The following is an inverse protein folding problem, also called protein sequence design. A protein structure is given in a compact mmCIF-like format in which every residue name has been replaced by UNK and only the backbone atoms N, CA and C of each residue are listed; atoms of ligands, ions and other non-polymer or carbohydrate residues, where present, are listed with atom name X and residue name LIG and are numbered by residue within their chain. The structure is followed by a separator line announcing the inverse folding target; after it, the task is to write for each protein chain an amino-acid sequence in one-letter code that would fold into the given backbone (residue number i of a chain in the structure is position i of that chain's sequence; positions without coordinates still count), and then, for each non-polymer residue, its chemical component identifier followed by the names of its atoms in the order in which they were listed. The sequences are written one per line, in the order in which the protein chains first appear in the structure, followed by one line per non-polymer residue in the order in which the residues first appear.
data_IF_413999422906
#
_entry.id   IF_413999422906
#
_cell.length_a   1.000
_cell.length_b   1.000
_cell.length_c   1.000
_cell.angle_alpha   90.00
_cell.angle_beta   90.00
_cell.angle_gamma   90.00
#
_symmetry.space_group_name_H-M   'P 1'
#
loop_
_entity.id
_entity.type
_entity.pdbx_description
1 polymer ?
#
# COMPACT_ATOMS: atom_id res chain seq x y z
N UNK A 1 3.78 -31.56 -11.15
CA UNK A 1 3.77 -30.16 -11.04
C UNK A 1 2.31 -29.86 -9.87
N UNK A 2 1.60 -31.03 -9.63
CA UNK A 2 0.70 -30.39 -8.85
C UNK A 2 0.92 -30.13 -7.22
N UNK A 3 2.41 -30.75 -6.37
CA UNK A 3 2.38 -30.43 -5.23
C UNK A 3 3.23 -29.04 -4.93
N UNK A 4 3.97 -28.54 -5.88
CA UNK A 4 4.58 -26.93 -5.94
C UNK A 4 3.24 -25.96 -5.52
N UNK A 5 2.08 -26.31 -6.38
CA UNK A 5 1.05 -25.33 -6.29
C UNK A 5 0.50 -25.24 -4.98
N UNK A 6 0.01 -26.53 -4.35
CA UNK A 6 -0.43 -26.52 -2.90
C UNK A 6 0.47 -26.02 -1.99
N UNK A 7 1.58 -26.36 -2.33
CA UNK A 7 2.55 -25.72 -0.70
C UNK A 7 2.86 -24.12 -1.21
N UNK A 8 3.10 -23.59 -2.30
CA UNK A 8 2.67 -21.84 -2.82
C UNK A 8 1.68 -21.61 -2.06
N UNK A 9 0.50 -22.30 -1.93
CA UNK A 9 -1.20 -21.78 -2.04
C UNK A 9 -0.78 -21.87 -0.22
N UNK A 10 -0.48 -22.60 0.42
CA UNK A 10 0.08 -22.99 1.78
C UNK A 10 0.84 -21.84 2.46
N UNK A 11 1.59 -21.39 1.67
CA UNK A 11 2.90 -19.91 2.14
C UNK A 11 1.98 -18.87 1.79
N UNK A 12 0.93 -18.66 0.73
CA UNK A 12 0.36 -17.58 0.33
C UNK A 12 -0.49 -16.93 1.59
N UNK A 13 -1.43 -18.37 1.70
CA UNK A 13 -2.40 -18.28 3.06
C UNK A 13 -1.75 -18.06 4.30
N UNK A 14 -0.89 -18.56 4.48
CA UNK A 14 0.06 -18.02 5.88
C UNK A 14 0.63 -16.23 5.56
N UNK A 15 1.40 -16.25 4.68
CA UNK A 15 1.60 -14.57 4.37
C UNK A 15 0.30 -13.67 4.64
N UNK A 16 -1.01 -14.23 3.90
CA UNK A 16 -2.14 -13.43 4.43
C UNK A 16 -2.50 -13.45 5.61
N UNK A 17 -2.89 -14.55 6.57
CA UNK A 17 -2.85 -14.68 7.88
C UNK A 17 -2.11 -13.49 8.49
N UNK A 18 -0.47 -13.27 8.65
CA UNK A 18 0.14 -12.87 9.15
C UNK A 18 0.03 -11.74 8.91
N UNK A 19 -0.24 -10.85 7.86
CA UNK A 19 -0.40 -9.88 7.33
C UNK A 19 -2.20 -8.67 8.48
N UNK A 20 -2.74 -10.45 8.23
CA UNK A 20 -4.34 -9.39 8.61
C UNK A 20 -3.79 -9.55 10.24
N UNK A 21 -3.41 -10.32 11.13
CA UNK A 21 -3.17 -10.31 12.49
C UNK A 21 -2.12 -9.09 12.76
N UNK A 22 -1.20 -8.32 12.09
CA UNK A 22 -0.65 -7.06 11.96
C UNK A 22 -1.50 -6.04 11.89
N UNK A 23 -2.80 -6.32 11.56
CA UNK A 23 -3.59 -4.95 11.00
C UNK A 23 -2.93 -3.61 10.05
N UNK A 24 -2.67 -4.49 8.87
CA UNK A 24 -1.74 -4.25 7.53
C UNK A 24 -2.45 -4.61 6.62
N UNK A 25 -3.59 -3.93 6.10
CA UNK A 25 -4.64 -3.88 4.79
C UNK A 25 -3.65 -4.65 3.91
N UNK A 26 -2.41 -4.46 3.48
CA UNK A 26 -2.01 -4.74 2.29
C UNK A 26 -2.82 -6.63 1.70
N UNK A 27 -3.45 -7.32 2.47
CA UNK A 27 -4.24 -8.66 2.20
C UNK A 27 -5.23 -8.54 1.10
N UNK A 28 -5.99 -7.13 0.88
CA UNK A 28 -6.95 -7.17 0.34
C UNK A 28 -6.67 -6.13 -0.48
N UNK A 29 -5.20 -5.97 -0.87
CA UNK A 29 -4.91 -5.39 -2.52
C UNK A 29 -5.49 -5.92 -3.72
N UNK A 30 -6.14 -5.78 -4.55
CA UNK A 30 -6.03 -6.68 -5.51
C UNK A 30 -4.92 -6.75 -6.39
N UNK A 31 -3.84 -5.69 -6.49
CA UNK A 31 -2.98 -5.75 -7.33
C UNK A 31 -1.78 -6.64 -6.75
N UNK A 32 -1.85 -7.06 -5.01
CA UNK A 32 -1.00 -7.80 -4.58
C UNK A 32 -1.63 -9.59 -4.94
N UNK A 33 -2.64 -9.68 -4.56
CA UNK A 33 -3.68 -10.86 -4.58
C UNK A 33 -3.16 -11.67 -6.00
N UNK A 34 -3.32 -10.31 -7.40
CA UNK A 34 -2.77 -10.89 -8.56
C UNK A 34 -1.38 -11.70 -8.44
N UNK A 35 -0.42 -10.84 -8.01
CA UNK A 35 1.15 -11.58 -8.12
C UNK A 35 0.88 -12.55 -7.25
N UNK A 36 0.02 -13.03 -6.13
CA UNK A 36 0.06 -14.18 -5.58
C UNK A 36 0.05 -15.20 -6.52
N UNK A 37 -1.39 -15.40 -7.22
CA UNK A 37 -1.94 -16.05 -8.38
C UNK A 37 -1.12 -16.23 -9.28
N UNK A 38 -0.22 -15.77 -9.52
CA UNK A 38 0.79 -15.90 -11.05
C UNK A 38 1.66 -16.35 -10.50
N UNK A 39 1.96 -16.15 -9.23
CA UNK A 39 3.37 -17.16 -8.41
C UNK A 39 2.33 -18.43 -8.34
N UNK A 40 1.76 -18.80 -7.37
CA UNK A 40 0.69 -19.77 -7.35
C UNK A 40 0.72 -21.23 -8.48
N UNK A 41 0.54 -20.56 -9.38
CA UNK A 41 0.07 -21.21 -10.61
C UNK A 41 1.82 -21.65 -11.24
N UNK A 42 2.84 -20.67 -10.62
CA UNK A 42 4.30 -21.22 -11.31
C UNK A 42 4.03 -19.98 -12.88
N UNK A 43 3.56 -19.16 -13.37
CA UNK A 43 4.17 -17.96 -14.31
C UNK A 43 5.37 -17.28 -13.49
N UNK A 44 5.26 -16.99 -12.50
CA UNK A 44 5.97 -16.45 -12.05
C UNK A 44 7.00 -16.75 -10.96
N UNK A 45 8.35 -16.53 -10.59
CA UNK A 45 9.07 -17.23 -9.14
C UNK A 45 8.73 -16.55 -8.31
N UNK A 46 8.99 -17.55 -7.22
CA UNK A 46 9.32 -15.98 -6.09
C UNK A 46 9.74 -14.67 -5.74
N UNK A 47 11.32 -14.68 -6.62
CA UNK A 47 12.05 -13.28 -6.94
C UNK A 47 10.83 -11.85 -7.62
N UNK A 48 10.89 -12.83 -8.49
CA UNK A 48 9.73 -11.60 -9.36
C UNK A 48 8.53 -11.46 -8.42
N UNK A 49 8.09 -12.06 -7.56
CA UNK A 49 6.47 -11.88 -7.03
C UNK A 49 7.38 -10.90 -5.86
N UNK A 50 7.99 -11.10 -5.26
CA UNK A 50 8.65 -10.35 -4.11
C UNK A 50 8.96 -8.98 -5.07
N UNK A 51 9.57 -8.92 -6.08
CA UNK A 51 10.09 -7.08 -6.66
C UNK A 51 8.52 -7.02 -6.87
N UNK A 52 7.57 -6.96 -7.52
CA UNK A 52 6.46 -6.66 -7.72
C UNK A 52 5.80 -6.32 -6.85
N UNK A 53 5.91 -6.71 -5.46
CA UNK A 53 5.12 -6.66 -3.80
C UNK A 53 5.63 -5.41 -3.72
N UNK A 54 7.15 -5.30 -3.60
CA UNK A 54 7.70 -4.24 -2.97
C UNK A 54 7.17 -2.60 -4.29
N UNK A 55 7.33 -2.63 -5.80
CA UNK A 55 6.86 -2.07 -6.71
C UNK A 55 5.30 -1.23 -5.89
N UNK A 56 4.32 -2.27 -6.06
CA UNK A 56 3.13 -1.87 -5.13
C UNK A 56 2.91 -1.34 -3.87
N UNK A 57 4.15 -1.48 -2.92
CA UNK A 57 4.18 -0.92 -1.62
C UNK A 57 4.70 0.35 -2.37
N UNK A 58 5.80 0.63 -2.93
CA UNK A 58 6.15 1.77 -3.05
C UNK A 58 5.22 3.00 -3.70
N UNK A 59 4.41 2.10 -4.94
CA UNK A 59 3.83 2.95 -5.35
C UNK A 59 2.20 3.49 -4.26
N UNK A 60 1.60 2.81 -3.66
CA UNK A 60 1.05 3.26 -2.62
C UNK A 60 1.49 4.14 -1.48
N UNK A 61 2.61 3.57 -0.84
CA UNK A 61 3.61 4.79 -0.07
C UNK A 61 3.66 6.32 -0.74
N UNK A 62 3.93 6.47 -2.34
CA UNK A 62 3.33 7.60 -3.02
C UNK A 62 2.29 8.16 -3.23
N UNK A 63 1.18 7.25 -3.30
CA UNK A 63 -0.35 7.69 -3.56
C UNK A 63 -0.77 8.58 -2.32
N UNK A 64 -0.29 7.94 -0.83
CA UNK A 64 -0.28 8.35 0.44
C UNK A 64 0.56 9.81 0.47
N UNK A 65 1.34 9.81 0.15
CA UNK A 65 2.01 10.88 0.04
C UNK A 65 1.90 12.26 -1.26
N UNK A 66 0.60 11.98 -1.80
CA UNK A 66 0.26 12.61 -2.56
C UNK A 66 -0.09 13.98 -2.01
N UNK A 67 0.10 15.46 -2.15
CA UNK A 67 0.33 16.38 -1.96
C UNK A 67 -0.55 17.26 -0.89
N UNK A 68 0.32 16.95 0.40
CA UNK A 68 -0.52 17.89 1.42
C UNK A 68 -1.19 19.64 1.35
N UNK A 69 -2.17 19.64 0.31
CA UNK A 69 -2.27 20.97 -0.18
C UNK A 69 -3.62 21.43 -0.09
N UNK A 70 -4.39 20.71 0.38
CA UNK A 70 -5.95 21.12 0.62
C UNK A 70 -6.18 21.18 2.09
N UNK A 71 -6.10 20.71 3.23
CA UNK A 71 -6.26 20.80 5.04
C UNK A 71 -6.04 21.39 5.71
N UNK A 72 -5.55 22.58 5.50
CA UNK A 72 -5.62 24.04 6.15
C UNK A 72 -5.92 25.11 5.31
N UNK A 73 -6.96 25.07 5.34
CA UNK A 73 -8.27 26.60 5.36
C UNK A 73 -7.79 27.33 6.21
N UNK A 74 -6.40 27.55 6.19
CA UNK A 74 -6.49 29.26 7.30
C UNK A 74 -6.69 30.00 6.50
N UNK A 75 -8.10 30.31 6.24
CA UNK A 75 -8.76 32.03 5.82
C UNK A 75 -7.79 32.84 7.09
N UNK A 76 -7.34 33.81 6.16
CA UNK A 76 -6.64 35.41 6.24
C UNK A 76 -7.99 35.91 6.31
N UNK A 77 -8.92 35.48 7.49
CA UNK A 77 -9.92 36.38 8.15
C UNK A 77 -8.92 37.38 9.23
N UNK A 78 -8.87 38.29 8.90
CA UNK A 78 -9.05 39.51 9.58
C UNK A 78 -8.71 39.42 11.12
N UNK A 79 -7.63 39.84 11.37
CA UNK A 79 -7.73 40.57 12.82
C UNK A 79 -6.73 42.22 12.58
N UNK A 80 -7.96 43.02 12.75
CA UNK A 80 -7.19 44.10 13.04
C UNK A 80 -6.38 44.97 13.81
N UNK A 81 -5.48 45.79 13.72
CA UNK A 81 -5.15 46.56 14.74
C UNK A 81 -5.02 48.03 14.04
N UNK A 82 -5.46 48.59 14.46
CA UNK A 82 -5.35 50.08 14.28
C UNK A 82 -4.21 51.04 15.12
N UNK A 83 -3.40 51.99 14.52
CA UNK A 83 -2.77 52.70 15.83
C UNK A 83 -1.77 53.59 14.55
N UNK A 84 -2.37 54.50 13.72
CA UNK A 84 -2.10 56.17 14.51
C UNK A 84 -0.89 56.57 15.47
N UNK A 85 -0.37 58.04 14.70
CA UNK A 85 0.68 58.18 15.48
C UNK A 85 1.88 59.04 14.56
N UNK A 86 1.57 59.63 13.56
CA UNK A 86 1.84 61.24 13.60
C UNK A 86 2.99 61.17 12.77
#
# INVERSE_FOLDING_TARGET
MSRDIETRRTIAQRVIDRATTRGAPIDTDPAFLAVVEEWIRGDIDLKAMRERYLDIIALRAAERRGPLKNRLGINPSESSNEANEE
#
